data_IF_235965368870
#
_entry.id   IF_235965368870
#
_cell.length_a   1.000
_cell.length_b   1.000
_cell.length_c   1.000
_cell.angle_alpha   90.00
_cell.angle_beta   90.00
_cell.angle_gamma   90.00
#
_symmetry.space_group_name_H-M   'P 1'
#
loop_
_entity.id
_entity.type
_entity.pdbx_description
1 polymer ?
#
# COMPACT_ATOMS: atom_id res chain seq x y z
N UNK A 1 31.68 15.85 1.70
CA UNK A 1 31.10 16.69 2.19
C UNK A 1 30.46 17.16 0.73
N UNK A 2 29.53 16.77 0.35
CA UNK A 2 28.65 17.16 -0.75
C UNK A 2 27.68 18.06 -0.11
N UNK A 3 28.32 19.45 -0.53
CA UNK A 3 26.90 20.49 -0.06
C UNK A 3 25.87 20.31 -0.82
N UNK A 4 24.66 19.95 -0.55
CA UNK A 4 23.28 19.65 -1.45
C UNK A 4 22.85 21.18 -1.33
N UNK A 5 22.88 22.01 -2.46
CA UNK A 5 22.48 22.96 -3.32
C UNK A 5 20.74 22.73 -4.00
N UNK A 6 20.25 22.81 -2.97
CA UNK A 6 18.47 22.86 -3.39
C UNK A 6 18.57 24.22 -4.25
N UNK A 7 17.39 24.13 -5.68
CA UNK A 7 17.69 25.07 -6.89
C UNK A 7 16.52 26.08 -5.85
N UNK A 8 16.93 27.00 -6.19
CA UNK A 8 17.10 28.00 -5.13
C UNK A 8 15.40 29.18 -6.28
N UNK A 9 14.55 28.38 -6.84
CA UNK A 9 13.99 28.90 -7.90
C UNK A 9 12.55 28.83 -7.74
N UNK A 10 11.77 27.16 -6.33
CA UNK A 10 10.58 27.42 -6.83
C UNK A 10 9.89 28.74 -6.36
N UNK A 11 9.29 29.03 -7.00
CA UNK A 11 8.63 30.17 -6.40
C UNK A 11 7.44 29.73 -5.55
N UNK A 12 8.09 30.39 -4.04
CA UNK A 12 7.30 30.57 -2.51
C UNK A 12 6.09 30.94 -2.81
N UNK A 13 4.71 29.60 -2.61
CA UNK A 13 3.28 29.73 -2.75
C UNK A 13 2.90 30.44 -2.00
N UNK A 14 1.71 31.45 -2.61
CA UNK A 14 0.67 32.41 -1.21
C UNK A 14 0.79 31.80 0.03
N UNK A 15 0.17 30.36 0.26
CA UNK A 15 -0.06 29.42 1.61
C UNK A 15 1.17 29.62 2.44
N UNK A 16 2.26 28.93 1.88
CA UNK A 16 4.01 28.99 2.46
C UNK A 16 4.26 30.26 2.71
N UNK A 17 3.60 31.41 2.49
CA UNK A 17 3.82 32.81 2.93
C UNK A 17 2.96 33.14 4.11
N UNK A 18 1.79 32.95 4.06
CA UNK A 18 1.10 33.10 4.72
C UNK A 18 0.58 32.21 6.12
N UNK A 19 0.64 31.19 6.17
CA UNK A 19 0.51 30.16 6.64
C UNK A 19 2.06 28.99 7.28
N UNK A 20 2.85 29.56 8.39
CA UNK A 20 3.50 29.11 8.99
C UNK A 20 4.04 27.50 9.22
N UNK A 21 2.25 26.66 9.63
CA UNK A 21 2.42 25.23 9.16
C UNK A 21 2.46 24.89 7.68
N UNK A 22 2.43 25.79 6.53
CA UNK A 22 2.33 25.62 5.49
C UNK A 22 3.82 25.45 4.72
N UNK A 23 4.73 25.91 5.48
CA UNK A 23 6.10 26.15 5.62
C UNK A 23 6.87 24.74 5.12
N UNK A 24 8.05 25.06 4.08
CA UNK A 24 8.78 24.17 3.91
C UNK A 24 10.20 23.64 4.59
N UNK A 25 10.46 23.43 5.90
CA UNK A 25 11.71 23.35 6.94
C UNK A 25 12.74 22.50 6.54
N UNK A 26 13.87 22.86 6.14
CA UNK A 26 14.75 22.23 5.93
C UNK A 26 15.21 21.21 7.60
N UNK A 27 15.69 19.86 7.69
CA UNK A 27 15.55 19.16 8.70
C UNK A 27 17.08 19.43 9.36
N UNK A 28 16.78 19.92 10.61
CA UNK A 28 18.47 19.92 11.18
C UNK A 28 19.02 18.30 11.27
N UNK A 29 19.91 18.54 10.78
CA UNK A 29 20.97 17.17 10.84
C UNK A 29 21.99 17.06 11.75
N UNK A 30 22.33 17.85 12.43
CA UNK A 30 23.17 18.02 13.57
C UNK A 30 23.02 17.11 14.24
N UNK A 31 24.27 16.90 14.54
CA UNK A 31 24.37 15.24 15.58
C UNK A 31 23.42 14.14 15.30
N UNK A 32 23.00 13.67 14.11
CA UNK A 32 22.25 12.87 13.35
C UNK A 32 23.58 11.47 12.31
N UNK A 33 22.61 10.39 13.34
CA UNK A 33 23.88 8.76 12.51
C UNK A 33 22.62 8.55 11.28
N UNK A 34 23.13 8.01 10.52
CA UNK A 34 22.30 7.73 9.05
C UNK A 34 22.45 6.18 8.94
N UNK A 35 21.51 5.82 8.56
CA UNK A 35 21.30 3.89 8.63
C UNK A 35 20.05 3.90 7.21
N UNK A 36 20.71 2.78 6.02
CA UNK A 36 20.32 1.91 5.30
C UNK A 36 19.44 1.06 6.05
N UNK A 37 18.13 1.09 5.75
CA UNK A 37 16.73 0.61 6.05
C UNK A 37 17.11 -0.72 5.85
N UNK A 38 17.85 -0.77 4.33
CA UNK A 38 17.65 -2.15 4.18
C UNK A 38 18.99 -3.39 4.53
N UNK A 39 19.32 -2.62 6.04
CA UNK A 39 20.41 -3.10 7.02
C UNK A 39 19.44 -3.81 8.07
N UNK A 40 19.63 -4.37 8.87
CA UNK A 40 19.85 -4.56 10.39
C UNK A 40 20.13 -3.92 10.77
N UNK A 41 19.15 -2.86 11.91
CA UNK A 41 17.96 -3.79 12.72
C UNK A 41 16.82 -3.84 12.03
N UNK A 42 16.73 -2.87 11.04
CA UNK A 42 15.31 -2.50 10.47
C UNK A 42 14.73 -3.59 9.83
N UNK A 43 13.28 -3.69 9.45
CA UNK A 43 12.86 -4.44 8.86
C UNK A 43 11.86 -4.08 8.05
N UNK A 44 11.95 -4.79 6.63
CA UNK A 44 11.40 -4.07 5.59
C UNK A 44 10.06 -5.05 5.42
N UNK A 45 9.04 -4.54 4.95
CA UNK A 45 7.92 -5.04 4.66
C UNK A 45 7.06 -4.70 3.43
N UNK A 46 6.07 -5.57 2.82
CA UNK A 46 5.63 -5.35 1.28
C UNK A 46 6.60 -5.38 0.20
N UNK A 47 7.49 -5.86 0.12
CA UNK A 47 8.93 -5.79 -0.98
C UNK A 47 9.27 -7.46 -0.68
N UNK A 48 8.86 -8.48 -1.70
CA UNK A 48 8.95 -10.01 -1.39
C UNK A 48 10.31 -10.25 -2.04
N UNK A 49 11.20 -9.92 -2.98
CA UNK A 49 11.96 -9.86 -3.39
C UNK A 49 12.97 -9.01 -2.92
N UNK A 50 13.29 -8.44 -2.11
CA UNK A 50 14.07 -7.07 -2.08
C UNK A 50 15.56 -7.82 -1.12
N UNK A 51 15.57 -8.59 -0.62
CA UNK A 51 16.33 -9.37 0.36
C UNK A 51 17.50 -10.13 -0.69
N UNK A 52 17.11 -10.46 -1.93
CA UNK A 52 17.94 -11.09 -2.41
C UNK A 52 18.26 -9.81 -4.16
N UNK A 53 17.46 -9.22 -4.20
CA UNK A 53 17.87 -8.14 -5.48
C UNK A 53 18.01 -6.52 -4.68
N UNK A 54 17.83 -6.29 -3.61
CA UNK A 54 18.36 -5.20 -3.24
C UNK A 54 17.54 -3.66 -3.26
N UNK A 55 16.84 -3.69 -4.23
CA UNK A 55 15.96 -3.06 -4.84
C UNK A 55 14.52 -2.79 -4.26
N UNK A 56 13.96 -1.00 -3.84
CA UNK A 56 12.51 -1.11 -3.96
C UNK A 56 11.33 -1.36 -4.41
N UNK A 57 11.05 -2.54 -5.33
CA UNK A 57 10.42 -3.23 -5.71
C UNK A 57 9.66 -3.89 -5.71
N UNK A 58 8.15 -4.23 -6.44
CA UNK A 58 7.09 -5.02 -5.91
C UNK A 58 6.57 -6.17 -6.58
N UNK A 59 7.84 -6.66 -7.74
CA UNK A 59 7.90 -7.68 -8.42
C UNK A 59 9.00 -7.43 -8.66
N UNK A 60 9.84 -9.15 -8.65
CA UNK A 60 11.13 -9.48 -9.34
C UNK A 60 11.27 -8.44 -10.36
N UNK A 61 12.64 -8.03 -10.09
CA UNK A 61 13.71 -7.43 -11.67
C UNK A 61 13.88 -7.95 -12.85
N UNK A 62 13.83 -9.20 -12.41
CA UNK A 62 13.42 -10.82 -13.59
C UNK A 62 12.73 -11.59 -13.61
N UNK A 63 11.22 -10.81 -14.02
CA UNK A 63 10.26 -12.02 -13.48
C UNK A 63 10.35 -13.37 -14.47
N UNK A 64 10.27 -14.12 -13.94
CA UNK A 64 10.36 -15.49 -14.33
C UNK A 64 8.72 -15.86 -15.66
N UNK A 65 8.04 -14.85 -16.05
CA UNK A 65 6.83 -14.92 -16.52
C UNK A 65 7.07 -13.21 -17.51
N UNK A 66 6.69 -13.50 -18.47
CA UNK A 66 6.65 -12.53 -18.99
C UNK A 66 5.20 -11.27 -18.33
N UNK A 67 6.09 -9.93 -17.92
CA UNK A 67 4.72 -8.80 -17.30
C UNK A 67 4.33 -7.98 -18.58
N UNK A 68 3.83 -7.44 -18.34
CA UNK A 68 3.61 -6.10 -19.69
C UNK A 68 3.98 -4.73 -19.41
N UNK A 69 4.79 -4.22 -19.81
CA UNK A 69 5.68 -2.84 -20.00
C UNK A 69 4.65 -2.06 -18.86
N UNK A 70 3.83 -1.65 -19.10
CA UNK A 70 3.31 -1.16 -17.93
C UNK A 70 2.98 -1.32 -16.24
N UNK A 71 2.75 -2.64 -16.39
CA UNK A 71 2.75 -3.17 -14.86
C UNK A 71 4.24 -3.18 -14.00
N UNK A 72 4.88 -3.51 -15.48
CA UNK A 72 6.68 -3.91 -15.01
C UNK A 72 7.34 -2.16 -14.60
N UNK A 73 6.59 -1.43 -15.01
CA UNK A 73 7.24 0.20 -14.67
C UNK A 73 6.47 0.49 -13.25
N UNK A 74 5.41 0.07 -12.99
CA UNK A 74 4.44 0.48 -12.21
C UNK A 74 4.73 -0.51 -10.77
N UNK A 75 5.66 -1.73 -10.93
CA UNK A 75 6.16 -2.02 -9.92
C UNK A 75 7.42 -1.41 -8.90
N UNK A 76 7.94 -0.84 -9.86
CA UNK A 76 9.18 0.40 -9.34
C UNK A 76 8.20 1.24 -8.19
N UNK A 77 6.85 1.15 -8.42
CA UNK A 77 6.28 2.46 -7.18
C UNK A 77 6.16 1.66 -5.82
N UNK A 78 6.47 2.03 -4.96
CA UNK A 78 6.89 1.25 -3.63
C UNK A 78 5.82 0.99 -2.80
N UNK A 79 4.15 1.61 -3.14
CA UNK A 79 2.53 0.85 -2.38
C UNK A 79 3.16 0.11 -1.42
N UNK A 80 2.33 0.28 -0.66
CA UNK A 80 2.52 -0.60 0.16
C UNK A 80 3.86 -1.12 1.05
N UNK A 81 4.88 -0.62 0.76
CA UNK A 81 6.38 -0.92 1.74
C UNK A 81 6.19 -0.29 2.61
N UNK A 82 7.01 -0.76 3.85
CA UNK A 82 7.23 -0.21 5.28
C UNK A 82 8.56 -0.33 5.91
N UNK A 83 8.97 0.32 6.29
CA UNK A 83 10.39 0.45 7.28
C UNK A 83 9.77 0.10 8.69
N UNK A 84 10.35 -0.84 9.34
CA UNK A 84 10.04 -0.86 10.77
C UNK A 84 11.14 -0.92 11.55
N UNK A 85 10.87 -0.48 12.57
CA UNK A 85 12.49 -0.40 13.87
C UNK A 85 12.07 0.13 15.39
N UNK A 86 12.71 -0.11 16.51
CA UNK A 86 12.61 0.39 17.76
C UNK A 86 13.61 1.70 17.82
N UNK A 87 13.23 2.62 18.45
CA UNK A 87 14.61 3.39 18.60
C UNK A 87 14.28 4.40 20.10
N UNK A 88 14.95 4.59 20.67
CA UNK A 88 15.16 5.96 21.71
C UNK A 88 15.28 6.88 21.55
N UNK A 89 15.33 7.27 20.26
CA UNK A 89 15.93 8.49 19.73
C UNK A 89 14.65 9.79 19.93
N UNK A 90 15.17 10.86 19.74
CA UNK A 90 14.51 12.34 20.37
C UNK A 90 13.67 12.59 18.56
N UNK A 91 14.77 12.19 17.72
CA UNK A 91 14.46 12.87 16.40
C UNK A 91 14.57 11.76 15.51
N UNK A 92 13.84 11.55 14.30
CA UNK A 92 13.65 10.87 12.96
C UNK A 92 13.78 12.19 11.98
N UNK A 93 14.73 11.81 11.03
CA UNK A 93 14.81 12.23 9.80
C UNK A 93 15.14 11.23 8.75
N UNK A 94 14.75 11.27 7.55
CA UNK A 94 15.05 10.80 6.42
C UNK A 94 15.31 11.75 5.75
N UNK A 95 16.39 11.52 4.19
CA UNK A 95 16.79 10.97 3.11
C UNK A 95 16.24 10.43 2.46
N UNK A 96 15.53 11.26 1.08
CA UNK A 96 14.83 10.46 0.40
C UNK A 96 15.45 11.05 -1.47
N UNK A 97 15.75 9.97 -1.95
CA UNK A 97 15.79 10.01 -3.43
C UNK A 97 15.03 8.93 -4.18
N UNK A 98 13.78 10.17 -5.05
CA UNK A 98 12.44 9.68 -5.97
C UNK A 98 13.13 9.28 -7.10
N UNK A 99 12.40 8.13 -7.70
CA UNK A 99 12.78 7.86 -9.10
C UNK A 99 12.27 8.51 -10.19
N UNK A 100 11.14 9.94 -9.66
CA UNK A 100 11.15 10.67 -10.65
C UNK A 100 10.36 12.25 -9.37
N UNK A 101 10.02 12.94 -10.11
CA UNK A 101 9.15 13.97 -9.49
C UNK A 101 7.63 13.65 -9.43
N UNK A 102 7.13 14.64 -8.23
CA UNK A 102 5.74 14.55 -8.10
C UNK A 102 4.67 15.32 -9.42
N UNK A 103 3.64 14.73 -9.90
CA UNK A 103 3.21 15.72 -10.48
C UNK A 103 1.37 14.93 -11.27
N UNK A 104 1.02 14.49 -10.26
CA UNK A 104 -0.68 13.80 -10.51
C UNK A 104 -1.05 15.05 -10.10
N UNK A 105 -1.48 15.02 -11.17
CA UNK A 105 -2.70 16.66 -11.00
C UNK A 105 -3.83 16.55 -9.92
N UNK A 106 -4.95 15.21 -9.49
CA UNK A 106 -5.45 14.90 -8.68
C UNK A 106 -5.52 13.58 -7.51
N UNK A 107 -3.67 13.47 -7.37
CA UNK A 107 -3.51 13.15 -5.89
C UNK A 107 -2.51 13.95 -5.39
N UNK A 108 -2.63 14.52 -3.92
CA UNK A 108 -1.35 14.95 -3.20
C UNK A 108 -0.30 14.45 -3.30
N UNK A 109 0.82 15.52 -3.98
CA UNK A 109 2.30 14.85 -3.76
C UNK A 109 2.68 14.50 -2.20
N UNK A 110 2.67 14.26 -1.45
CA UNK A 110 2.45 13.24 0.02
C UNK A 110 2.29 12.19 -0.34
N UNK A 111 1.11 11.48 -0.82
CA UNK A 111 0.45 10.27 -1.19
C UNK A 111 1.37 10.06 -2.57
N UNK A 112 1.40 10.40 -3.25
CA UNK A 112 2.63 10.01 -4.48
C UNK A 112 3.87 9.69 -4.11
N UNK A 113 4.64 10.84 -3.23
CA UNK A 113 5.66 10.66 -3.42
C UNK A 113 6.91 10.95 -1.73
N UNK A 114 5.77 11.33 -0.60
CA UNK A 114 5.73 11.03 0.61
C UNK A 114 6.10 9.74 1.17
N UNK A 115 6.67 9.96 2.71
CA UNK A 115 6.90 8.93 3.37
C UNK A 115 5.54 9.88 4.60
N UNK A 116 4.86 8.52 5.67
CA UNK A 116 4.24 8.75 6.85
C UNK A 116 4.88 8.42 7.73
N UNK A 117 4.78 8.24 9.28
CA UNK A 117 5.19 8.22 10.31
C UNK A 117 4.35 7.56 11.27
N UNK A 118 4.59 6.26 11.43
CA UNK A 118 3.26 5.84 12.37
C UNK A 118 4.52 5.31 14.30
N UNK A 119 3.67 5.62 15.17
CA UNK A 119 4.22 4.85 16.56
C UNK A 119 2.99 3.84 16.72
N UNK A 120 3.80 3.05 17.02
CA UNK A 120 3.02 1.70 18.07
C UNK A 120 3.17 2.39 19.70
N UNK A 121 2.12 2.71 20.32
CA UNK A 121 1.43 3.19 21.75
C UNK A 121 0.77 2.55 22.10
N UNK A 122 0.73 1.70 23.60
CA UNK A 122 -0.09 0.65 24.03
C UNK A 122 -1.22 -0.38 23.05
N UNK A 123 -0.12 -0.79 22.57
CA UNK A 123 -0.42 -1.50 20.98
C UNK A 123 -1.24 -0.73 19.57
N UNK A 124 -1.57 0.27 19.66
CA UNK A 124 -1.85 0.88 18.54
C UNK A 124 -1.11 1.73 17.49
N UNK A 125 -1.16 1.69 16.66
CA UNK A 125 -0.20 2.35 15.69
C UNK A 125 -1.23 4.03 15.25
N UNK A 126 -0.19 4.88 15.90
CA UNK A 126 -0.67 6.36 15.85
C UNK A 126 -0.19 6.94 14.82
N UNK A 127 -0.82 8.03 14.06
CA UNK A 127 0.00 8.97 13.12
C UNK A 127 0.52 10.10 13.76
N UNK A 128 2.12 10.01 13.07
CA UNK A 128 2.44 11.05 13.94
C UNK A 128 2.75 12.53 12.79
N UNK A 129 3.05 12.14 11.72
CA UNK A 129 3.79 13.00 10.96
C UNK A 129 4.05 12.56 9.44
N UNK A 130 3.50 13.21 8.07
CA UNK A 130 3.82 13.38 6.84
C UNK A 130 5.59 13.64 6.62
N UNK A 131 6.13 13.40 5.30
CA UNK A 131 7.20 14.43 4.92
C UNK A 131 6.82 15.20 3.99
N UNK A 132 7.25 16.58 3.95
CA UNK A 132 6.47 17.78 3.33
C UNK A 132 8.37 17.75 2.62
N UNK A 133 7.84 18.42 1.25
CA UNK A 133 9.23 18.03 -0.06
C UNK A 133 8.79 19.24 -0.81
N UNK A 134 9.33 19.67 -1.78
CA UNK A 134 9.43 20.27 -2.62
C UNK A 134 8.73 19.33 -3.92
N UNK A 135 7.94 19.83 -4.88
CA UNK A 135 7.61 18.71 -5.78
C UNK A 135 8.62 18.69 -6.95
N UNK A 136 8.96 19.61 -7.10
CA UNK A 136 10.37 19.88 -8.61
C UNK A 136 11.65 19.46 -8.17
N UNK A 137 11.61 18.50 -7.04
CA UNK A 137 12.94 17.27 -6.65
C UNK A 137 12.96 16.12 -6.65
N UNK A 138 13.12 15.47 -7.22
CA UNK A 138 13.78 13.94 -6.60
C UNK A 138 14.61 13.50 -4.98
N UNK A 139 14.95 14.58 -5.03
CA UNK A 139 15.71 14.86 -3.44
C UNK A 139 15.27 15.46 -2.28
N UNK A 140 15.04 14.79 -1.60
CA UNK A 140 14.16 15.74 -0.06
C UNK A 140 15.20 15.10 1.20
N UNK A 141 14.57 16.11 2.47
CA UNK A 141 14.86 15.76 3.82
C UNK A 141 13.51 15.79 4.64
N UNK A 142 13.71 15.49 5.21
CA UNK A 142 12.31 15.53 6.01
C UNK A 142 12.09 15.05 7.70
N UNK A 143 12.17 16.08 8.87
CA UNK A 143 11.71 15.60 9.72
C UNK A 143 10.49 14.68 10.05
N UNK A 144 10.58 14.02 10.85
CA UNK A 144 8.91 13.30 11.00
C UNK A 144 8.80 13.12 12.43
N UNK A 145 9.64 12.86 13.40
CA UNK A 145 9.85 13.09 14.69
C UNK A 145 10.66 13.80 15.70
N UNK A 146 10.32 14.02 16.80
CA UNK A 146 10.81 15.19 17.99
C UNK A 146 10.15 14.79 18.96
N UNK A 147 10.96 14.38 20.25
CA UNK A 147 10.52 13.92 21.51
C UNK A 147 11.84 14.67 22.34
N UNK A 148 11.23 15.23 23.49
CA UNK A 148 11.68 15.36 24.68
C UNK A 148 12.57 14.41 25.60
N UNK A 149 12.02 13.29 25.47
CA UNK A 149 12.79 12.26 26.22
C UNK A 149 13.36 11.17 25.70
N UNK A 150 14.10 10.18 26.32
CA UNK A 150 14.66 8.99 25.89
C UNK A 150 14.13 7.60 25.89
N UNK A 151 12.60 7.58 25.63
CA UNK A 151 11.80 6.24 25.40
C UNK A 151 12.20 5.52 24.13
N UNK A 152 12.31 4.12 24.12
CA UNK A 152 11.84 3.17 23.52
C UNK A 152 10.49 2.97 23.18
N UNK A 153 10.73 3.59 21.22
CA UNK A 153 9.31 3.42 20.73
C UNK A 153 9.33 2.62 19.26
N UNK A 154 8.41 1.82 19.02
CA UNK A 154 8.37 1.48 18.03
C UNK A 154 7.90 2.19 16.84
N UNK A 155 8.52 2.14 15.65
CA UNK A 155 7.91 3.26 14.26
C UNK A 155 7.94 2.41 13.26
N UNK A 156 6.66 2.53 12.20
CA UNK A 156 6.41 2.51 10.99
C UNK A 156 6.90 3.24 10.00
N UNK A 157 7.52 3.63 9.14
CA UNK A 157 7.18 4.46 7.71
C UNK A 157 6.80 3.96 6.91
N UNK A 158 5.69 4.50 6.32
CA UNK A 158 4.96 3.95 4.84
C UNK A 158 5.54 4.49 3.78
N UNK A 159 5.77 3.83 2.63
CA UNK A 159 6.69 4.00 1.47
C UNK A 159 5.58 4.29 0.94
N UNK A 160 6.23 5.74 -0.34
CA UNK A 160 5.23 6.17 -1.43
C UNK A 160 4.21 4.93 -2.68
N UNK A 161 3.27 6.13 -2.27
CA UNK A 161 2.46 5.00 -3.38
C UNK A 161 2.34 5.05 -4.83
N UNK A 162 2.73 6.13 -5.44
CA UNK A 162 3.07 6.59 -6.94
C UNK A 162 4.13 6.71 -7.55
N UNK A 163 5.28 6.71 -7.02
CA UNK A 163 6.40 7.04 -7.39
C UNK A 163 7.22 5.81 -6.74
N UNK A 164 8.89 5.58 -7.23
CA UNK A 164 9.31 4.26 -6.92
C UNK A 164 10.55 5.43 -5.79
N UNK A 165 11.61 4.60 -5.23
CA UNK A 165 12.79 5.13 -4.37
C UNK A 165 13.59 4.56 -4.63
N UNK A 166 14.72 5.24 -4.63
CA UNK A 166 16.51 5.08 -5.39
C UNK A 166 16.79 4.85 -3.79
N UNK A 167 16.83 5.57 -2.96
CA UNK A 167 17.04 5.54 -1.82
C UNK A 167 16.55 6.36 -1.00
N UNK A 168 16.80 5.77 0.23
CA UNK A 168 16.21 6.09 1.75
C UNK A 168 17.18 5.78 2.85
N UNK A 169 17.20 6.93 3.41
CA UNK A 169 18.05 6.69 5.04
C UNK A 169 17.78 7.27 5.77
N UNK A 170 17.52 6.61 7.21
CA UNK A 170 17.00 6.73 8.20
C UNK A 170 17.62 7.53 9.17
N UNK A 171 17.95 8.51 9.94
CA UNK A 171 18.68 9.20 10.23
C UNK A 171 17.86 9.22 11.85
N UNK A 172 18.88 9.31 12.91
CA UNK A 172 18.71 9.47 14.90
C UNK A 172 19.72 9.87 14.82
N UNK A 173 19.42 10.63 16.36
CA UNK A 173 20.34 10.88 17.35
C UNK A 173 21.24 10.48 17.13
N UNK A 174 23.05 10.22 17.17
CA UNK A 174 24.23 10.08 16.72
C UNK A 174 24.30 9.11 18.14
N UNK A 175 23.50 8.89 19.61
CA UNK A 175 23.64 8.43 20.86
C UNK A 175 22.43 7.62 20.86
N UNK A 176 21.59 7.59 19.45
CA UNK A 176 20.50 6.70 20.51
C UNK A 176 20.37 5.24 19.95
N UNK A 177 19.99 4.22 20.54
CA UNK A 177 19.82 3.08 20.13
C UNK A 177 18.32 2.61 19.02
N UNK A 178 19.03 1.84 18.43
CA UNK A 178 18.23 1.12 17.08
C UNK A 178 18.36 -0.33 17.14
N UNK A 179 17.01 -0.71 17.44
CA UNK A 179 16.98 -2.31 17.47
C UNK A 179 15.75 -2.75 16.31
N UNK A 180 15.61 -4.17 16.36
CA UNK A 180 14.32 -4.63 15.43
C UNK A 180 13.09 -4.33 16.09
N UNK A 181 12.14 -4.35 15.48
CA UNK A 181 10.93 -3.58 15.44
C UNK A 181 10.33 -5.19 16.15
N UNK A 182 9.61 -5.54 17.38
CA UNK A 182 8.17 -6.10 17.22
C UNK A 182 8.32 -7.02 15.79
N UNK A 183 7.71 -8.42 16.53
CA UNK A 183 6.97 -8.88 15.38
C UNK A 183 5.93 -8.55 15.12
N UNK A 184 5.46 -8.76 13.68
CA UNK A 184 3.77 -8.60 13.76
C UNK A 184 2.95 -9.85 14.79
N UNK A 185 1.67 -9.13 15.25
CA UNK A 185 0.99 -9.69 16.16
C UNK A 185 0.29 -10.80 15.69
N UNK A 186 0.04 -11.20 14.12
CA UNK A 186 -0.08 -11.71 13.12
C UNK A 186 0.75 -12.41 12.13
N UNK A 187 1.11 -13.40 12.28
CA UNK A 187 2.39 -14.36 11.50
C UNK A 187 1.49 -14.52 9.84
N UNK A 188 2.41 -14.41 9.30
CA UNK A 188 2.35 -14.67 7.87
C UNK A 188 1.90 -13.33 7.08
N UNK A 189 1.50 -13.32 5.85
CA UNK A 189 0.69 -11.97 5.37
C UNK A 189 -0.54 -12.15 4.00
N UNK A 190 -0.95 -11.24 3.61
CA UNK A 190 -2.32 -10.80 2.81
C UNK A 190 -1.55 -10.40 1.80
N UNK A 191 -1.65 -11.19 0.44
CA UNK A 191 -1.66 -10.62 -0.80
C UNK A 191 -2.73 -10.00 -1.70
N UNK A 192 -2.81 -8.61 -1.88
CA UNK A 192 -3.90 -8.24 -2.63
C UNK A 192 -3.50 -7.21 -4.11
N UNK A 193 -4.02 -8.31 -4.74
CA UNK A 193 -4.00 -8.04 -6.83
C UNK A 193 -4.98 -7.04 -6.95
N UNK A 194 -4.62 -6.01 -7.47
CA UNK A 194 -5.57 -5.07 -7.82
C UNK A 194 -5.37 -3.79 -8.56
N UNK A 195 -6.56 -2.87 -8.94
CA UNK A 195 -6.57 -1.46 -9.51
C UNK A 195 -5.50 -0.43 -9.04
N UNK A 196 -5.70 0.71 -9.59
CA UNK A 196 -5.04 2.08 -8.94
C UNK A 196 -5.44 2.09 -7.50
N UNK A 197 -6.83 1.94 -7.47
CA UNK A 197 -7.28 1.92 -6.21
C UNK A 197 -6.51 1.05 -5.31
N UNK A 198 -6.34 -0.02 -5.50
CA UNK A 198 -5.28 -0.79 -4.48
C UNK A 198 -3.53 0.05 -4.24
N UNK A 199 -3.33 0.23 -5.61
CA UNK A 199 -2.17 0.95 -5.23
C UNK A 199 -2.41 2.36 -4.30
N UNK A 200 -3.17 2.55 -4.28
CA UNK A 200 -3.80 3.73 -2.83
C UNK A 200 -4.04 5.39 -3.95
N UNK A 201 -4.73 4.62 -5.03
CA UNK A 201 -5.37 6.29 -6.17
C UNK A 201 -6.57 6.56 -5.02
N UNK A 202 -6.47 7.99 -4.53
CA UNK A 202 -6.09 9.09 -4.48
C UNK A 202 -5.53 9.61 -2.93
N UNK A 203 -5.14 8.38 -2.13
CA UNK A 203 -5.64 8.76 -0.63
C UNK A 203 -4.11 10.09 -0.46
N UNK A 204 -3.98 10.91 0.64
CA UNK A 204 -3.36 11.80 1.31
C UNK A 204 -2.14 12.31 1.46
N UNK A 205 -1.84 10.27 1.92
CA UNK A 205 -0.95 10.23 2.26
C UNK A 205 -0.53 8.46 2.39
N UNK A 206 0.91 7.73 2.44
CA UNK A 206 0.77 6.68 2.23
C UNK A 206 0.12 5.88 3.25
N UNK A 207 -0.08 5.80 4.59
CA UNK A 207 -1.10 5.00 5.79
C UNK A 207 -2.17 5.31 5.42
N UNK A 208 -2.68 6.18 4.23
CA UNK A 208 -3.91 5.88 4.03
C UNK A 208 -4.44 5.28 3.08
N UNK A 209 -3.59 4.23 2.60
CA UNK A 209 -4.41 3.04 1.47
C UNK A 209 -4.40 2.16 2.25
N UNK A 210 -6.14 1.76 1.71
CA UNK A 210 -6.67 0.75 2.68
C UNK A 210 -5.38 -1.12 3.07
N UNK A 211 -5.19 -1.44 1.96
CA UNK A 211 -3.71 -2.20 2.64
C UNK A 211 -2.94 -1.72 3.82
N UNK A 212 -2.70 -0.25 3.66
CA UNK A 212 -1.70 -0.21 4.99
C UNK A 212 -2.81 0.24 6.20
N UNK A 213 -3.90 1.00 6.07
CA UNK A 213 -4.65 0.78 7.06
C UNK A 213 -5.19 -0.50 7.51
N UNK A 214 -4.99 -1.86 7.25
CA UNK A 214 -5.25 -3.15 7.37
C UNK A 214 -4.35 -3.62 8.03
N UNK A 215 -3.03 -3.54 7.41
CA UNK A 215 -2.15 -3.81 7.98
C UNK A 215 -1.56 -2.86 10.23
N UNK A 216 -2.02 -2.18 10.14
CA UNK A 216 -2.50 -1.56 11.46
C UNK A 216 -3.53 -2.07 12.03
N UNK A 217 -4.99 -1.89 11.71
CA UNK A 217 -5.68 -2.75 12.09
C UNK A 217 -5.46 -4.38 12.65
N UNK A 218 -4.48 -5.03 11.77
CA UNK A 218 -5.17 -6.83 12.02
C UNK A 218 -3.54 -6.88 12.41
N UNK A 219 -2.35 -5.72 12.82
CA UNK A 219 -1.11 -5.90 12.96
C UNK A 219 -0.56 -7.21 12.22
N UNK A 220 -0.78 -7.25 10.91
CA UNK A 220 0.04 -8.20 9.78
C UNK A 220 0.62 -7.43 8.95
N UNK A 221 1.72 -8.19 8.26
CA UNK A 221 2.08 -7.93 6.95
C UNK A 221 0.86 -8.13 5.80
N UNK A 222 0.87 -7.02 4.92
CA UNK A 222 0.21 -6.86 3.59
C UNK A 222 0.70 -6.35 2.15
N UNK A 223 1.04 -7.29 1.20
CA UNK A 223 1.26 -7.01 -0.23
C UNK A 223 0.68 -6.54 -0.84
N UNK A 224 1.07 -5.21 -1.22
CA UNK A 224 -0.15 -4.42 -2.03
C UNK A 224 0.50 -4.58 -3.83
N UNK A 225 -0.15 -5.49 -4.12
CA UNK A 225 -0.17 -5.78 -6.08
C UNK A 225 -1.12 -4.76 -6.62
N UNK A 226 -1.35 -3.56 -6.41
CA UNK A 226 -2.01 -2.11 -6.82
C UNK A 226 -1.24 -2.03 -8.10
N UNK A 227 -1.52 -2.02 -9.01
CA UNK A 227 -1.48 -1.47 -10.35
C UNK A 227 -2.43 -0.76 -11.18
N UNK A 228 -1.78 0.41 -11.57
CA UNK A 228 -2.85 1.89 -11.38
C UNK A 228 -3.57 1.61 -13.56
N UNK A 229 -4.56 1.22 -13.45
CA UNK A 229 -4.90 0.87 -14.68
C UNK A 229 -5.02 -0.23 -15.52
N UNK A 230 -3.91 -1.21 -14.85
CA UNK A 230 -3.08 -1.92 -15.58
C UNK A 230 -3.15 -3.70 -14.79
N UNK A 231 -4.00 -3.99 -13.34
CA UNK A 231 -4.17 -4.70 -12.49
C UNK A 231 -5.48 -5.81 -13.76
N UNK A 232 -5.04 -6.50 -14.40
CA UNK A 232 -6.32 -6.92 -15.30
C UNK A 232 -6.69 -8.65 -15.48
N UNK A 233 -5.76 -9.34 -14.24
CA UNK A 233 -5.87 -10.38 -13.98
C UNK A 233 -5.19 -11.28 -14.93
N UNK A 234 -4.04 -10.77 -15.39
CA UNK A 234 -2.77 -11.64 -16.48
C UNK A 234 -2.18 -12.56 -15.55
N UNK A 235 -2.45 -13.48 -16.49
CA UNK A 235 -1.91 -15.16 -15.69
C UNK A 235 -0.09 -15.04 -15.35
N UNK A 236 0.00 -14.54 -15.83
CA UNK A 236 1.62 -14.07 -15.14
C UNK A 236 1.96 -13.53 -13.88
N UNK A 237 0.61 -12.36 -13.77
CA UNK A 237 0.53 -12.02 -12.48
C UNK A 237 0.17 -12.86 -10.90
N UNK A 238 -0.72 -13.93 -11.81
CA UNK A 238 -1.18 -15.33 -10.80
C UNK A 238 0.07 -15.56 -10.16
N UNK A 239 0.89 -16.28 -11.20
CA UNK A 239 2.20 -17.33 -10.75
C UNK A 239 2.99 -16.44 -10.52
N UNK A 240 3.17 -15.06 -10.31
CA UNK A 240 4.13 -14.25 -9.81
C UNK A 240 3.71 -14.51 -8.01
N UNK A 241 2.58 -14.29 -8.32
CA UNK A 241 1.74 -14.31 -6.29
C UNK A 241 2.11 -15.46 -5.90
N UNK A 242 1.93 -16.74 -7.08
CA UNK A 242 2.25 -18.16 -6.03
C UNK A 242 3.87 -18.20 -5.55
N UNK A 243 4.70 -17.38 -5.71
CA UNK A 243 6.00 -17.17 -5.18
C UNK A 243 6.15 -16.62 -3.88
N UNK A 244 5.36 -15.97 -3.52
CA UNK A 244 5.34 -15.46 -2.02
C UNK A 244 5.12 -16.13 -1.18
N UNK A 245 6.09 -16.08 -0.43
CA UNK A 245 6.02 -17.39 0.66
C UNK A 245 5.32 -16.80 1.58
N UNK A 246 4.74 -17.61 2.70
CA UNK A 246 3.87 -17.92 4.20
C UNK A 246 2.31 -16.58 3.76
N UNK A 247 1.66 -16.44 2.77
CA UNK A 247 0.62 -15.99 2.07
C UNK A 247 -0.20 -16.59 3.09
N UNK A 248 -0.81 -15.87 3.23
CA UNK A 248 -2.54 -16.34 4.52
C UNK A 248 -3.65 -16.07 3.87
N UNK A 249 -3.34 -14.97 2.93
CA UNK A 249 -4.77 -14.96 2.12
C UNK A 249 -4.61 -14.21 0.90
N UNK A 250 -5.04 -14.21 -0.45
CA UNK A 250 -5.16 -13.79 -1.62
C UNK A 250 -6.20 -12.78 -1.70
N UNK A 251 -6.14 -11.55 -2.13
CA UNK A 251 -7.25 -11.00 -2.27
C UNK A 251 -7.21 -10.36 -3.77
N UNK A 252 -8.03 -10.35 -4.33
CA UNK A 252 -8.15 -10.07 -6.25
C UNK A 252 -9.34 -8.92 -6.39
N UNK A 253 -9.11 -7.99 -6.33
CA UNK A 253 -9.72 -6.89 -6.30
C UNK A 253 -9.28 -6.58 -7.63
N UNK A 254 -9.73 -6.54 -9.06
CA UNK A 254 -8.92 -5.88 -9.98
C UNK A 254 -10.38 -5.90 -10.99
N UNK A 255 -11.69 -5.83 -11.04
CA UNK A 255 -12.39 -5.71 -11.91
C UNK A 255 -12.40 -4.27 -12.54
N UNK A 256 -12.04 -3.41 -11.99
CA UNK A 256 -12.10 -1.89 -12.20
C UNK A 256 -11.23 -1.75 -13.56
N UNK A 257 -10.35 -2.14 -13.52
CA UNK A 257 -9.67 -2.36 -14.42
C UNK A 257 -9.57 -3.22 -15.67
N UNK A 258 -10.41 -4.36 -15.54
CA UNK A 258 -10.76 -5.60 -15.91
C UNK A 258 -11.97 -5.10 -16.96
N UNK A 259 -13.17 -4.27 -16.43
CA UNK A 259 -14.23 -4.01 -17.01
C UNK A 259 -14.93 -5.69 -17.44
N UNK A 260 -15.15 -6.08 -18.52
CA UNK A 260 -15.69 -7.14 -19.10
C UNK A 260 -15.06 -8.40 -19.48
N UNK A 261 -13.40 -7.89 -19.13
CA UNK A 261 -12.50 -9.21 -19.34
C UNK A 261 -12.68 -10.26 -18.59
N UNK A 262 -12.89 -9.78 -17.05
CA UNK A 262 -12.98 -10.02 -16.39
C UNK A 262 -14.11 -11.58 -16.33
N UNK A 263 -14.84 -11.57 -17.04
CA UNK A 263 -15.60 -12.73 -17.12
C UNK A 263 -14.57 -13.52 -17.46
N UNK A 264 -13.71 -13.78 -18.40
CA UNK A 264 -12.58 -15.07 -19.41
C UNK A 264 -11.46 -15.25 -18.78
N UNK A 265 -11.03 -13.99 -17.55
CA UNK A 265 -9.56 -13.72 -16.77
C UNK A 265 -9.87 -14.49 -15.16
N UNK A 266 -10.71 -14.04 -14.62
CA UNK A 266 -11.16 -14.51 -13.22
C UNK A 266 -10.83 -15.87 -12.66
N UNK A 267 -11.72 -16.87 -13.96
CA UNK A 267 -11.55 -18.11 -13.32
C UNK A 267 -9.99 -19.37 -13.67
N UNK A 268 -9.86 -18.90 -14.98
CA UNK A 268 -8.36 -19.40 -15.20
C UNK A 268 -6.93 -18.69 -14.05
N UNK A 269 -7.27 -17.11 -13.36
CA UNK A 269 -6.56 -16.45 -12.66
C UNK A 269 -6.93 -17.71 -11.32
N UNK A 270 -7.90 -17.89 -10.91
CA UNK A 270 -7.60 -18.48 -9.73
C UNK A 270 -7.35 -20.16 -9.79
N UNK A 271 -7.57 -20.79 -11.39
CA UNK A 271 -7.20 -21.79 -11.33
C UNK A 271 -5.52 -22.00 -11.04
N UNK A 272 -5.08 -20.98 -11.49
CA UNK A 272 -3.10 -20.95 -11.46
C UNK A 272 -3.11 -20.92 -10.04
N UNK A 273 -3.41 -19.84 -9.23
CA UNK A 273 -3.54 -20.20 -8.09
C UNK A 273 -3.66 -21.55 -6.90
N UNK A 274 -4.66 -21.96 -7.47
CA UNK A 274 -5.03 -23.34 -7.02
C UNK A 274 -4.37 -24.39 -7.04
N UNK A 275 -3.57 -24.57 -8.31
CA UNK A 275 -2.33 -25.17 -8.72
C UNK A 275 -1.49 -25.26 -7.90
N UNK A 276 -0.49 -24.05 -7.27
CA UNK A 276 0.06 -23.83 -6.03
C UNK A 276 -0.64 -24.20 -5.00
N UNK A 277 -1.45 -23.41 -4.62
CA UNK A 277 -1.65 -22.99 -3.17
C UNK A 277 -3.50 -23.66 -3.17
N UNK A 278 -3.50 -25.09 -2.75
CA UNK A 278 -4.96 -26.05 -2.97
C UNK A 278 -5.86 -25.09 -2.13
N UNK A 279 -5.23 -24.59 -0.86
CA UNK A 279 -6.10 -24.60 0.35
C UNK A 279 -5.97 -22.88 1.00
N UNK A 280 -4.96 -22.10 0.49
CA UNK A 280 -4.82 -20.80 0.57
C UNK A 280 -6.16 -20.18 0.61
N UNK A 281 -7.14 -18.81 1.60
CA UNK A 281 -7.94 -18.63 1.30
C UNK A 281 -7.63 -17.43 -0.03
N UNK A 282 -8.94 -17.52 -0.67
CA UNK A 282 -8.86 -16.62 -1.93
C UNK A 282 -10.20 -15.75 -1.65
N UNK A 283 -10.27 -14.11 -1.63
CA UNK A 283 -11.16 -13.31 -1.53
C UNK A 283 -11.59 -12.89 -2.60
N UNK A 284 -12.27 -12.29 -3.85
CA UNK A 284 -12.73 -12.29 -4.42
C UNK A 284 -13.58 -11.10 -3.71
N UNK A 285 -13.33 -9.63 -4.50
CA UNK A 285 -14.25 -8.50 -4.33
C UNK A 285 -14.68 -7.84 -5.34
N UNK A 286 -15.93 -7.65 -5.77
CA UNK A 286 -16.14 -6.72 -6.73
C UNK A 286 -15.93 -5.52 -6.76
N UNK A 287 -15.82 -4.88 -7.88
CA UNK A 287 -15.88 -3.61 -7.77
C UNK A 287 -16.57 -2.98 -7.14
N UNK A 288 -15.84 -1.46 -6.24
CA UNK A 288 -16.78 -0.44 -5.60
C UNK A 288 -17.60 0.68 -6.49
N UNK A 289 -18.94 1.28 -6.08
CA UNK A 289 -19.58 1.94 -6.78
C UNK A 289 -18.96 2.95 -7.19
N UNK A 290 -19.02 4.03 -8.37
CA UNK A 290 -18.30 4.98 -9.24
C UNK A 290 -19.38 6.25 -8.75
N UNK A 291 -18.71 7.28 -8.31
CA UNK A 291 -19.75 8.59 -8.12
C UNK A 291 -20.76 8.41 -9.39
N UNK A 292 -20.59 8.61 -10.37
CA UNK A 292 -21.63 8.42 -11.94
C UNK A 292 -22.40 7.91 -11.86
N UNK A 293 -21.96 6.57 -11.39
CA UNK A 293 -23.03 5.17 -11.11
C UNK A 293 -24.34 5.67 -10.90
N UNK A 294 -25.26 5.76 -11.47
CA UNK A 294 -26.89 6.16 -11.29
C UNK A 294 -27.46 4.73 -10.99
N UNK A 295 -28.20 4.38 -10.28
CA UNK A 295 -29.05 3.42 -10.15
C UNK A 295 -30.18 3.35 -11.30
N UNK A 296 -30.21 1.91 -12.11
CA UNK A 296 -31.66 1.74 -13.04
C UNK A 296 -30.57 2.24 -14.50
N UNK A 297 -28.84 3.04 -14.84
CA UNK A 297 -28.63 3.21 -15.86
C UNK A 297 -27.74 2.46 -16.32
N UNK A 298 -27.56 2.33 -17.72
CA UNK A 298 -26.78 1.28 -18.20
C UNK A 298 -25.62 0.64 -17.80
N UNK A 299 -24.66 1.62 -17.29
CA UNK A 299 -24.07 1.51 -16.66
C UNK A 299 -23.91 0.82 -15.20
N UNK A 300 -24.51 1.28 -14.34
CA UNK A 300 -25.08 0.51 -13.05
C UNK A 300 -25.62 -0.91 -14.04
N UNK A 301 -26.61 -1.40 -14.69
CA UNK A 301 -26.76 -2.52 -14.92
C UNK A 301 -25.40 -3.62 -15.17
N UNK A 302 -24.76 -2.82 -16.01
CA UNK A 302 -23.51 -3.98 -16.41
C UNK A 302 -22.41 -4.12 -15.25
N UNK A 303 -22.33 -2.69 -14.31
CA UNK A 303 -21.83 -3.48 -13.02
C UNK A 303 -22.53 -4.43 -11.69
N UNK A 304 -23.33 -4.46 -12.05
CA UNK A 304 -24.01 -5.49 -11.54
C UNK A 304 -24.31 -6.99 -11.59
N UNK A 305 -24.28 -6.38 -13.35
CA UNK A 305 -24.02 -8.04 -14.14
C UNK A 305 -22.48 -8.87 -13.58
N UNK A 306 -21.54 -7.76 -13.91
CA UNK A 306 -20.46 -8.04 -13.78
C UNK A 306 -20.02 -8.47 -11.98
N UNK A 307 -20.28 -8.06 -10.83
CA UNK A 307 -20.65 -8.04 -9.74
C UNK A 307 -21.72 -9.61 -9.43
N UNK A 308 -22.37 -9.51 -10.14
CA UNK A 308 -23.18 -10.98 -10.09
C UNK A 308 -22.43 -12.27 -10.27
N UNK A 309 -21.94 -12.21 -11.86
CA UNK A 309 -20.93 -13.18 -12.63
C UNK A 309 -19.87 -13.39 -11.23
N UNK A 310 -19.05 -12.71 -10.67
CA UNK A 310 -17.83 -13.25 -9.89
C UNK A 310 -18.79 -13.53 -8.08
N UNK A 311 -19.92 -13.20 -8.52
CA UNK A 311 -20.50 -14.36 -7.05
C UNK A 311 -20.84 -16.00 -7.26
N UNK A 312 -21.57 -15.75 -8.69
CA UNK A 312 -22.07 -16.91 -8.97
C UNK A 312 -20.69 -17.93 -9.09
N UNK A 313 -19.88 -17.13 -9.72
CA UNK A 313 -18.16 -18.06 -10.09
C UNK A 313 -17.85 -18.94 -8.36
N UNK A 314 -18.04 -17.57 -7.51
CA UNK A 314 -17.34 -17.92 -5.81
C UNK A 314 -18.55 -19.20 -5.60
N UNK A 315 -19.90 -19.08 -6.08
CA UNK A 315 -20.67 -20.26 -5.41
C UNK A 315 -20.97 -21.37 -6.43
N UNK A 316 -20.42 -21.61 -7.64
CA UNK A 316 -20.07 -22.77 -8.45
C UNK A 316 -18.65 -23.40 -7.81
N UNK A 317 -17.73 -22.67 -7.99
CA UNK A 317 -16.34 -23.18 -7.08
C UNK A 317 -16.34 -23.55 -5.63
N UNK A 318 -17.15 -22.96 -4.93
CA UNK A 318 -17.78 -23.71 -3.56
C UNK A 318 -18.13 -25.08 -3.68
N UNK A 319 -19.64 -24.98 -4.62
CA UNK A 319 -20.43 -25.94 -4.80
C UNK A 319 -19.98 -27.37 -5.04
N UNK A 320 -18.47 -26.80 -6.49
CA UNK A 320 -17.39 -27.83 -6.68
C UNK A 320 -16.71 -28.09 -5.58
N UNK A 321 -16.42 -28.27 -4.50
CA UNK A 321 -15.37 -28.07 -3.58
C UNK A 321 -14.42 -27.02 -3.33
N UNK A 322 -14.05 -26.12 -3.44
CA UNK A 322 -13.43 -25.40 -3.12
C UNK A 322 -14.00 -24.28 -1.88
N UNK A 323 -13.41 -25.03 -0.57
CA UNK A 323 -14.26 -23.75 0.46
C UNK A 323 -13.27 -22.96 0.62
N UNK A 324 -12.46 -22.31 0.17
CA UNK A 324 -11.42 -21.82 0.78
C UNK A 324 -11.76 -20.23 -0.33
N UNK A 325 -12.54 -20.19 -1.47
CA UNK A 325 -13.21 -19.44 -1.96
C UNK A 325 -14.53 -18.17 -1.45
N UNK A 326 -13.72 -16.82 -1.09
CA UNK A 326 -14.79 -16.33 -0.39
C UNK A 326 -14.95 -15.13 -1.88
N UNK A 327 -16.32 -14.41 -1.22
CA UNK A 327 -16.99 -13.20 -2.45
C UNK A 327 -17.26 -11.83 -1.30
N UNK A 328 -16.45 -10.87 -1.23
CA UNK A 328 -17.02 -10.00 -0.78
C UNK A 328 -17.95 -8.57 -1.93
N UNK A 329 -18.92 -8.14 -1.79
CA UNK A 329 -19.47 -7.49 -2.50
C UNK A 329 -19.43 -6.17 -2.55
N UNK A 330 -18.68 -5.41 -3.35
CA UNK A 330 -18.15 -3.93 -3.46
C UNK A 330 -19.27 -3.01 -3.46
N UNK A 331 -20.50 -3.41 -4.22
CA UNK A 331 -21.41 -2.33 -4.33
C UNK A 331 -22.40 -2.00 -3.17
N UNK A 332 -21.59 -2.45 -1.86
CA UNK A 332 -22.12 -2.38 -0.46
C UNK A 332 -21.45 -1.35 -0.12
N UNK A 333 -20.07 -0.93 -0.07
CA UNK A 333 -18.90 -1.22 0.58
C UNK A 333 -18.68 0.82 1.04
N UNK A 334 -19.00 1.68 0.02
CA UNK A 334 -18.77 2.92 0.23
C UNK A 334 -19.85 3.46 1.01
N UNK A 335 -21.08 3.25 1.41
CA UNK A 335 -22.75 2.94 2.16
C UNK A 335 -23.16 3.97 0.85
N UNK A 336 -23.99 4.96 2.01
CA UNK A 336 -25.12 5.87 1.33
C UNK A 336 -24.42 7.33 0.78
N UNK A 337 -22.96 7.47 0.92
CA UNK A 337 -22.22 9.04 0.30
C UNK A 337 -21.49 8.49 0.28
N UNK A 338 -21.49 7.40 -0.55
CA UNK A 338 -20.84 6.72 -1.90
C UNK A 338 -19.81 8.23 -2.78
N UNK A 339 -20.17 9.14 -2.99
CA UNK A 339 -20.33 10.08 -4.02
C UNK A 339 -19.44 11.33 -2.92
N UNK A 340 -18.96 11.07 -2.25
CA UNK A 340 -18.36 11.92 -1.13
C UNK A 340 -16.73 11.28 -0.82
N UNK A 341 -17.18 9.67 -1.66
CA UNK A 341 -15.61 8.70 -1.14
C UNK A 341 -14.46 9.30 -1.96
N UNK A 342 -14.77 9.52 -3.00
CA UNK A 342 -13.71 9.49 -4.06
C UNK A 342 -13.33 10.84 -4.71
N UNK A 343 -12.24 11.00 -4.77
CA UNK A 343 -11.46 12.36 -5.42
C UNK A 343 -11.97 12.91 -6.72
N UNK A 344 -12.42 12.15 -7.69
CA UNK A 344 -12.36 12.03 -9.06
C UNK A 344 -13.90 11.26 -9.49
N UNK A 345 -14.66 10.98 -8.16
CA UNK A 345 -15.63 10.04 -8.96
C UNK A 345 -15.30 8.67 -9.00
N UNK A 346 -13.92 8.14 -9.36
CA UNK A 346 -13.09 6.79 -9.07
C UNK A 346 -12.56 6.59 -8.38
N UNK A 347 -11.39 7.23 -7.44
CA UNK A 347 -10.43 7.09 -6.62
C UNK A 347 -11.01 7.36 -5.87
N UNK A 348 -10.64 6.28 -4.46
CA UNK A 348 -11.09 6.76 -3.34
C UNK A 348 -10.00 7.77 -2.49
N UNK A 349 -10.96 9.03 -2.11
CA UNK A 349 -10.11 9.49 -0.76
C UNK A 349 -10.03 8.89 0.22
N UNK A 350 -9.58 9.52 1.36
CA UNK A 350 -9.23 9.09 2.80
C UNK A 350 -10.61 8.31 3.21
N UNK A 351 -11.25 8.90 3.26
CA UNK A 351 -12.86 8.61 3.84
C UNK A 351 -12.94 6.79 3.09
N UNK A 352 -12.92 6.78 1.82
CA UNK A 352 -13.17 6.06 1.03
C UNK A 352 -12.16 4.91 1.36
N UNK A 353 -11.26 5.15 1.14
CA UNK A 353 -10.32 3.70 1.53
C UNK A 353 -10.30 3.52 3.12
N UNK A 354 -10.60 4.35 3.74
CA UNK A 354 -10.84 3.83 5.49
C UNK A 354 -12.57 2.95 5.36
N UNK A 355 -13.45 3.05 4.49
CA UNK A 355 -14.35 2.10 4.64
C UNK A 355 -14.26 1.15 3.65
N UNK A 356 -13.45 0.88 2.32
CA UNK A 356 -12.94 -0.41 2.33
C UNK A 356 -12.25 -1.30 3.16
N UNK A 357 -11.28 -0.51 4.10
CA UNK A 357 -10.40 -0.84 5.12
C UNK A 357 -11.59 -1.78 6.40
N UNK A 358 -12.37 -1.05 6.69
CA UNK A 358 -13.66 -1.39 7.58
C UNK A 358 -14.20 -2.54 7.05
N UNK A 359 -15.01 -2.44 5.65
CA UNK A 359 -15.74 -3.61 5.37
C UNK A 359 -14.67 -4.93 4.99
N UNK A 360 -13.51 -4.98 4.48
CA UNK A 360 -12.42 -5.92 4.80
C UNK A 360 -11.99 -6.44 5.60
N UNK A 361 -11.87 -5.98 7.06
CA UNK A 361 -11.37 -5.90 8.51
C UNK A 361 -11.82 -7.79 8.92
N UNK A 362 -13.46 -6.91 8.96
CA UNK A 362 -14.07 -8.27 9.60
C UNK A 362 -14.29 -9.84 8.60
N UNK A 363 -14.14 -9.68 7.40
CA UNK A 363 -14.11 -10.65 6.41
C UNK A 363 -12.70 -11.37 6.66
N UNK A 364 -11.84 -10.53 6.47
CA UNK A 364 -10.00 -11.45 6.61
C UNK A 364 -10.17 -11.55 8.46
N UNK A 365 -10.68 -11.00 9.29
CA UNK A 365 -10.58 -11.52 10.91
C UNK A 365 -11.56 -13.39 10.50
N UNK A 366 -12.42 -13.38 9.40
CA UNK A 366 -13.44 -14.26 9.61
C UNK A 366 -12.75 -15.06 9.20
N UNK A 367 -12.20 -15.44 7.83
CA UNK A 367 -11.07 -16.23 6.65
C UNK A 367 -10.15 -16.84 7.56
N UNK A 368 -9.30 -16.05 8.51
CA UNK A 368 -8.33 -15.90 9.50
C UNK A 368 -8.06 -16.79 10.43
N UNK A 369 -9.29 -16.78 10.85
CA UNK A 369 -9.88 -17.85 12.15
C UNK A 369 -10.20 -18.87 12.36
N UNK A 370 -11.06 -19.37 10.58
CA UNK A 370 -11.34 -20.28 9.94
C UNK A 370 -9.98 -21.18 9.57
N UNK A 371 -9.10 -20.31 9.21
CA UNK A 371 -8.04 -20.87 8.68
C UNK A 371 -6.67 -20.79 9.44
N UNK A 372 -6.88 -21.35 10.69
CA UNK A 372 -5.12 -20.67 11.63
C UNK A 372 -4.15 -21.49 10.81
N UNK A 373 -2.80 -20.91 11.05
CA UNK A 373 -1.78 -21.63 10.79
C UNK A 373 -1.74 -22.78 11.80
N UNK A 374 -0.86 -23.82 10.72
CA UNK A 374 -0.58 -25.02 11.42
C UNK A 374 0.15 -25.16 12.49
N UNK A 375 0.38 -25.38 14.06
CA UNK A 375 1.37 -24.65 14.60
C UNK A 375 2.51 -25.82 14.18
N UNK A 376 3.52 -25.36 13.76
CA UNK A 376 5.08 -26.29 13.43
C UNK A 376 4.96 -26.94 14.80
#
# INVERSE_FOLDING_TARGET
MLTFLIPLNSQVSTAQKLDPNMSLENADTDGIRWFDPRKAPFELSGFEWIKEEGVYRRLPVHPDWEIRDAVDQLANHTAGGQIRFNSDCKRIVIKVELREKSGMYHMPATGQSGFDLYIKEDGDQRYLRTARFSVDSIWYQAELFTSDDKKMRAFTLNFPLYNGVNSVWIGVDKEATVKAPPAFDQAGKIVVYGTSITQGGCVGRPGMAYTNILSRLLDMQFVNLGFSGNGRGEPALAHLITQISETRCIILDYEANAGTSIKESLGPFVDILREKHPYIPILIMSKIRYADTREGSTQYLKWMQLRDFQRELVNERRSAGDKQIHFLDGSTILGENYDECTVDGVHPNDLGSMLIADALQPVIEYILSNHPVSSR
#
